data_IF_419746708012
#
_entry.id   IF_419746708012
#
_cell.length_a   1.000
_cell.length_b   1.000
_cell.length_c   1.000
_cell.angle_alpha   90.00
_cell.angle_beta   90.00
_cell.angle_gamma   90.00
#
_symmetry.space_group_name_H-M   'P 1'
#
loop_
_entity.id
_entity.type
_entity.pdbx_description
1 polymer ?
#
# COMPACT_ATOMS: atom_id res chain seq x y z
N UNK A 1 13.46 -13.17 6.53
CA UNK A 1 13.98 -12.07 6.43
C UNK A 1 13.21 -11.29 5.69
N UNK A 2 11.98 -10.31 6.19
CA UNK A 2 11.70 -9.72 5.50
C UNK A 2 11.50 -8.31 6.42
N UNK A 3 11.50 -7.00 5.78
CA UNK A 3 11.32 -5.37 6.07
C UNK A 3 11.75 -4.50 5.33
N UNK A 4 11.45 -3.53 5.69
CA UNK A 4 11.22 -2.13 4.91
C UNK A 4 12.44 -2.29 3.79
N UNK A 5 13.84 -2.81 3.73
CA UNK A 5 14.49 -2.64 2.98
C UNK A 5 14.50 -3.56 1.51
N UNK A 6 14.00 -5.15 1.92
CA UNK A 6 13.21 -5.87 1.16
C UNK A 6 12.09 -5.17 0.43
N UNK A 7 10.82 -4.91 1.23
CA UNK A 7 9.80 -4.37 0.48
C UNK A 7 10.62 -3.49 -0.39
N UNK A 8 11.19 -2.25 -0.20
CA UNK A 8 11.57 -1.46 -1.22
C UNK A 8 12.52 -1.88 -2.33
N UNK A 9 13.31 -2.81 -1.85
CA UNK A 9 13.88 -3.66 -3.51
C UNK A 9 13.14 -4.20 -4.22
N UNK A 10 11.65 -4.82 -3.87
CA UNK A 10 10.70 -5.48 -4.85
C UNK A 10 9.46 -3.90 -5.27
N UNK A 11 9.17 -3.30 -4.66
CA UNK A 11 8.47 -1.82 -5.18
C UNK A 11 9.52 -1.10 -6.36
N UNK A 12 10.99 -0.53 -6.11
CA UNK A 12 11.73 -0.09 -6.71
C UNK A 12 11.76 -1.13 -8.06
N UNK A 13 12.09 -2.03 -8.25
CA UNK A 13 12.07 -2.95 -9.28
C UNK A 13 11.04 -3.20 -9.45
N UNK A 14 9.49 -3.19 -9.14
CA UNK A 14 8.13 -2.91 -10.19
C UNK A 14 7.90 -4.63 -10.24
N UNK A 15 8.13 -5.19 -8.66
CA UNK A 15 8.20 -6.54 -8.55
C UNK A 15 6.92 -6.81 -8.18
N UNK A 16 6.10 -6.13 -7.70
CA UNK A 16 4.71 -5.87 -6.95
C UNK A 16 3.57 -6.41 -7.83
N UNK A 17 2.73 -6.82 -7.38
CA UNK A 17 1.35 -7.02 -8.20
C UNK A 17 0.52 -6.11 -7.38
N UNK A 18 0.45 -6.28 -5.91
CA UNK A 18 -0.25 -5.93 -5.01
C UNK A 18 -0.24 -5.55 -3.75
N UNK A 19 -0.65 -4.60 -2.96
CA UNK A 19 -0.03 -4.20 -1.70
C UNK A 19 -1.36 -4.59 -0.76
N UNK A 20 -1.11 -5.01 0.28
CA UNK A 20 -2.20 -4.63 1.27
C UNK A 20 -1.83 -4.06 2.90
N UNK A 21 -2.62 -3.24 2.60
CA UNK A 21 -1.90 -2.09 3.54
C UNK A 21 -2.83 -2.27 5.02
N UNK A 22 -2.37 -2.69 5.98
CA UNK A 22 -3.17 -2.53 7.69
C UNK A 22 -3.20 -1.12 7.91
N UNK A 23 -3.99 -0.13 7.95
CA UNK A 23 -3.43 0.79 8.86
C UNK A 23 -3.87 0.65 10.13
N UNK A 24 -2.92 1.19 11.15
CA UNK A 24 -3.33 1.58 12.50
C UNK A 24 -3.47 2.81 12.88
N UNK A 25 -4.80 3.39 13.60
CA UNK A 25 -4.95 4.38 14.17
C UNK A 25 -3.81 5.16 14.88
N UNK A 26 -2.70 5.35 14.91
CA UNK A 26 -1.81 5.71 15.82
C UNK A 26 -0.61 6.77 15.01
N UNK A 27 -0.37 7.65 15.89
CA UNK A 27 0.74 8.55 15.00
C UNK A 27 2.04 8.77 16.26
N UNK A 28 2.91 7.81 15.53
CA UNK A 28 3.81 7.69 15.69
C UNK A 28 5.05 8.77 15.55
N UNK A 29 5.03 9.87 14.88
CA UNK A 29 6.45 10.83 14.90
C UNK A 29 7.12 10.50 14.00
N UNK A 30 7.80 9.18 14.01
CA UNK A 30 8.76 8.80 12.87
C UNK A 30 8.52 7.39 12.51
N UNK A 31 9.59 6.86 11.66
CA UNK A 31 9.29 5.88 10.95
C UNK A 31 9.91 5.43 9.64
N UNK A 32 9.85 4.29 9.26
CA UNK A 32 10.40 4.00 7.81
C UNK A 32 9.67 3.86 6.90
N UNK A 33 9.40 4.69 6.09
CA UNK A 33 8.37 5.03 4.79
C UNK A 33 8.71 3.61 3.88
N UNK A 34 7.52 2.83 3.45
CA UNK A 34 7.71 2.33 2.65
C UNK A 34 7.86 2.61 1.33
N UNK A 35 7.65 3.57 0.45
CA UNK A 35 7.08 3.96 -0.78
C UNK A 35 8.58 5.05 -1.05
N UNK A 36 9.49 5.21 0.20
CA UNK A 36 10.60 6.43 -0.08
C UNK A 36 11.22 6.62 -1.12
N UNK A 37 11.56 4.86 -1.76
CA UNK A 37 12.32 4.54 -3.07
C UNK A 37 11.93 4.99 -4.32
N UNK A 38 10.58 5.46 -4.59
CA UNK A 38 9.37 5.52 -5.47
C UNK A 38 10.18 6.49 -6.74
N UNK A 39 10.95 5.91 -7.89
CA UNK A 39 11.37 6.48 -8.87
C UNK A 39 10.43 7.11 -9.97
N UNK A 40 9.01 6.74 -9.58
CA UNK A 40 7.68 7.32 -10.96
C UNK A 40 6.47 7.36 -9.90
N UNK A 41 5.90 8.11 -9.59
CA UNK A 41 4.30 7.83 -9.50
C UNK A 41 3.94 6.93 -9.64
N UNK A 42 3.04 5.74 -8.55
CA UNK A 42 2.24 4.83 -8.79
C UNK A 42 0.89 4.99 -9.06
N UNK A 43 -0.19 4.91 -10.16
CA UNK A 43 -1.39 5.01 -10.01
C UNK A 43 -1.85 4.24 -9.04
N UNK A 44 -2.88 4.68 -8.48
CA UNK A 44 -3.97 4.00 -7.83
C UNK A 44 -5.48 3.97 -8.44
N UNK A 45 -5.30 2.66 -8.95
CA UNK A 45 -6.94 3.18 -9.54
C UNK A 45 -7.74 2.66 -8.93
N UNK A 46 -8.62 3.71 -8.42
CA UNK A 46 -9.86 3.76 -6.92
C UNK A 46 -10.15 2.13 -7.01
N UNK A 47 -10.05 1.36 -5.82
CA UNK A 47 -10.48 0.44 -5.66
C UNK A 47 -12.11 0.22 -6.40
N UNK A 48 -12.95 0.06 -6.55
CA UNK A 48 -14.29 0.19 -6.31
C UNK A 48 -14.28 -0.09 -4.72
N UNK A 49 -14.86 1.47 -4.53
CA UNK A 49 -14.45 1.37 -2.97
C UNK A 49 -15.56 0.38 -2.55
N UNK A 50 -14.37 -0.56 -1.96
CA UNK A 50 -14.68 -1.95 -1.14
C UNK A 50 -14.50 -1.32 0.54
N UNK A 51 -15.81 -0.33 0.77
CA UNK A 51 -16.03 0.14 2.23
C UNK A 51 -16.51 -1.44 2.96
N UNK A 52 -15.88 -2.57 3.11
CA UNK A 52 -16.36 -3.29 3.85
C UNK A 52 -16.87 -2.61 5.17
N UNK A 53 -17.67 -2.25 5.34
CA UNK A 53 -18.23 -2.02 6.69
C UNK A 53 -18.40 -3.23 7.56
N UNK A 54 -17.60 -3.99 8.13
CA UNK A 54 -17.62 -5.06 8.87
C UNK A 54 -18.20 -4.01 10.81
N UNK A 55 -19.42 -4.62 10.93
CA UNK A 55 -19.99 -3.92 12.05
C UNK A 55 -18.79 -4.83 13.14
N UNK A 56 -18.09 -5.50 13.14
CA UNK A 56 -17.12 -6.02 14.00
C UNK A 56 -15.72 -6.21 13.64
N UNK A 57 -14.81 -5.34 12.83
CA UNK A 57 -13.89 -5.24 12.46
C UNK A 57 -13.06 -5.43 13.52
N UNK A 58 -11.70 -5.43 13.72
CA UNK A 58 -10.59 -4.06 14.32
C UNK A 58 -10.88 -2.76 14.45
N UNK A 59 -10.72 -1.80 15.13
CA UNK A 59 -9.88 -0.48 14.65
C UNK A 59 -8.99 -0.43 13.24
N UNK A 60 -8.61 -1.48 12.55
CA UNK A 60 -7.62 -1.23 11.80
C UNK A 60 -8.38 -2.00 10.41
N UNK A 61 -8.10 -0.83 9.70
CA UNK A 61 -8.50 -0.71 8.32
C UNK A 61 -7.66 -1.32 7.18
N UNK A 62 -8.26 -2.57 6.36
CA UNK A 62 -7.60 -2.91 5.09
C UNK A 62 -7.34 -2.51 4.01
N UNK A 63 -6.57 -1.95 3.52
CA UNK A 63 -6.63 -1.65 1.92
C UNK A 63 -5.71 -2.42 1.38
N UNK A 64 -6.60 -2.75 0.20
CA UNK A 64 -5.98 -3.35 -1.18
C UNK A 64 -5.79 -2.71 -2.33
N UNK A 65 -4.61 -2.74 -2.89
CA UNK A 65 -4.31 -1.51 -3.96
C UNK A 65 -3.35 -2.71 -5.24
N UNK A 66 -3.70 -2.58 -6.07
CA UNK A 66 -3.06 -3.05 -7.52
C UNK A 66 -2.60 -2.17 -8.37
N UNK A 67 -1.07 -1.93 -8.13
CA UNK A 67 -0.49 -0.80 -9.14
C UNK A 67 -0.23 -1.23 -10.61
N UNK A 68 -0.88 0.03 -11.37
CA UNK A 68 -0.92 -0.33 -12.41
C UNK A 68 0.12 0.76 -13.57
N UNK A 69 0.87 0.16 -14.13
CA UNK A 69 2.05 1.42 -14.52
C UNK A 69 1.46 2.24 -15.87
N UNK A 70 0.61 2.15 -16.02
CA UNK A 70 -0.11 3.42 -16.60
C UNK A 70 -1.91 3.33 -17.24
N UNK A 71 -2.41 4.61 -16.30
CA UNK A 71 -4.04 4.67 -16.22
C UNK A 71 -4.21 4.40 -18.08
N UNK A 72 -5.71 3.81 -18.04
CA UNK A 72 -6.51 3.72 -19.23
C UNK A 72 -6.48 4.79 -19.72
N UNK A 73 -6.73 5.21 -21.23
CA UNK A 73 -6.81 6.23 -22.23
C UNK A 73 -7.89 6.42 -22.08
#
# INVERSE_FOLDING_TARGET
HGGVGFARSLVRLGLVDEYRLLIHPVALGSGLGLFSSLARPIWAWPPSAVSCRLPSAPLISRIKFVPRERPPR
#
